data_IF_348040879446
#
_entry.id   IF_348040879446
#
_cell.length_a   1.000
_cell.length_b   1.000
_cell.length_c   1.000
_cell.angle_alpha   90.00
_cell.angle_beta   90.00
_cell.angle_gamma   90.00
#
_symmetry.space_group_name_H-M   'P 1'
#
loop_
_entity.id
_entity.type
_entity.pdbx_description
1 polymer ?
#
# COMPACT_ATOMS: atom_id res chain seq x y z
N UNK A 1 -13.38 16.97 12.81
CA UNK A 1 -13.78 15.88 11.99
C UNK A 1 -12.52 15.74 10.88
N UNK A 2 -11.71 14.76 11.46
CA UNK A 2 -11.03 13.97 10.28
C UNK A 2 -10.75 12.61 10.51
N UNK A 3 -10.87 12.22 9.38
CA UNK A 3 -11.27 11.03 8.73
C UNK A 3 -9.71 10.20 8.99
N UNK A 4 -9.51 9.45 9.60
CA UNK A 4 -8.47 8.19 10.09
C UNK A 4 -8.87 7.22 9.08
N UNK A 5 -7.48 7.21 8.28
CA UNK A 5 -7.68 6.20 7.49
C UNK A 5 -5.93 5.44 7.47
N UNK A 6 -6.05 3.95 7.12
CA UNK A 6 -5.12 3.26 7.06
C UNK A 6 -4.94 2.48 5.75
N UNK A 7 -3.67 2.61 5.27
CA UNK A 7 -3.60 2.11 3.80
C UNK A 7 -2.18 0.92 4.08
N UNK A 8 -2.58 -0.56 4.19
CA UNK A 8 -1.57 -1.77 4.28
C UNK A 8 -1.46 -2.80 3.40
N UNK A 9 -0.57 -3.38 3.08
CA UNK A 9 0.28 -4.12 1.77
C UNK A 9 0.53 -5.43 2.50
N UNK A 10 -0.67 -6.40 2.07
CA UNK A 10 -0.81 -7.75 3.33
C UNK A 10 -0.85 -8.65 2.18
N UNK A 11 -0.43 -10.01 2.54
CA UNK A 11 -0.72 -11.35 1.89
C UNK A 11 -2.20 -11.40 2.13
N UNK A 12 -3.62 -12.17 1.30
CA UNK A 12 -4.54 -12.54 1.78
C UNK A 12 -4.75 -13.90 2.68
N UNK A 13 -3.69 -14.13 2.37
CA UNK A 13 -2.97 -15.74 3.14
C UNK A 13 -2.00 -15.71 4.67
N UNK A 14 -2.05 -14.48 5.02
CA UNK A 14 -1.10 -14.06 6.06
C UNK A 14 0.22 -14.70 6.06
N UNK A 15 1.07 -14.66 4.71
CA UNK A 15 1.81 -15.16 4.00
C UNK A 15 2.96 -13.82 4.56
N UNK A 16 4.19 -14.05 4.86
CA UNK A 16 5.02 -13.04 5.05
C UNK A 16 5.93 -12.61 3.55
N UNK A 17 5.45 -11.24 3.15
CA UNK A 17 5.67 -10.85 2.15
C UNK A 17 7.30 -10.51 2.15
N UNK A 18 8.00 -10.31 2.92
CA UNK A 18 9.35 -9.74 3.57
C UNK A 18 10.30 -10.71 3.03
N UNK A 19 10.13 -12.41 2.80
CA UNK A 19 10.76 -13.27 1.93
C UNK A 19 10.36 -12.85 0.13
N UNK A 20 9.84 -12.01 -0.36
CA UNK A 20 10.04 -11.84 -1.36
C UNK A 20 10.08 -10.28 -1.70
N UNK A 21 10.00 -9.33 -0.93
CA UNK A 21 9.73 -7.45 -0.78
C UNK A 21 11.30 -7.10 -0.34
N UNK A 22 11.97 -6.56 -0.97
CA UNK A 22 13.41 -5.32 -0.68
C UNK A 22 12.68 -4.48 -0.32
N UNK A 23 11.54 -3.43 -0.39
CA UNK A 23 11.04 -2.02 -0.52
C UNK A 23 10.09 -2.03 -0.64
N UNK A 24 8.87 -1.68 -0.38
CA UNK A 24 7.76 -1.18 -0.09
C UNK A 24 7.25 0.75 -0.29
N UNK A 25 7.34 0.80 -1.34
CA UNK A 25 6.83 2.84 -1.22
C UNK A 25 5.28 3.44 -1.68
N UNK A 26 4.82 3.76 -0.11
CA UNK A 26 3.60 4.44 -0.40
C UNK A 26 4.19 5.84 -0.75
N UNK A 27 3.25 6.26 -1.98
CA UNK A 27 3.38 7.86 -2.90
C UNK A 27 1.82 8.40 -2.35
N UNK A 28 1.26 9.14 -1.45
CA UNK A 28 0.42 9.64 -1.23
C UNK A 28 0.68 10.80 -1.97
N UNK A 29 -1.31 11.73 -2.21
CA UNK A 29 -0.76 13.46 -2.55
C UNK A 29 0.22 14.05 -2.03
N UNK A 30 0.87 15.04 -2.83
CA UNK A 30 1.70 15.70 -2.29
C UNK A 30 1.02 16.84 -1.20
N UNK A 31 0.30 17.02 -1.18
CA UNK A 31 -0.58 18.03 0.22
C UNK A 31 -0.30 17.28 1.23
N UNK A 32 -0.03 16.02 1.72
CA UNK A 32 0.89 15.38 2.94
C UNK A 32 1.95 15.80 3.29
N UNK A 33 2.41 15.53 4.40
CA UNK A 33 3.50 15.87 5.22
C UNK A 33 4.44 14.71 4.68
N UNK A 34 5.52 14.75 3.91
CA UNK A 34 6.45 13.63 3.59
C UNK A 34 5.81 12.70 2.70
N UNK A 35 5.32 12.97 1.65
CA UNK A 35 3.94 12.36 0.81
C UNK A 35 4.35 10.57 0.43
N UNK A 36 5.62 11.01 0.53
CA UNK A 36 6.29 9.47 -0.04
C UNK A 36 7.25 8.33 1.13
N UNK A 37 6.28 7.74 1.75
CA UNK A 37 6.56 7.03 2.89
C UNK A 37 7.24 5.63 1.92
N UNK A 38 8.81 4.73 2.82
CA UNK A 38 9.32 4.56 2.46
C UNK A 38 9.37 3.18 3.57
N UNK A 39 8.76 1.62 3.44
CA UNK A 39 9.51 0.57 3.88
C UNK A 39 9.92 -0.82 4.30
N UNK A 40 11.10 -1.35 4.64
CA UNK A 40 12.00 -2.22 3.54
C UNK A 40 11.74 -3.31 4.61
N UNK A 41 10.85 -3.44 6.13
CA UNK A 41 10.05 -4.20 6.63
C UNK A 41 8.67 -4.43 6.98
N UNK A 42 8.31 -5.32 7.63
CA UNK A 42 6.96 -5.21 7.97
C UNK A 42 6.69 -4.68 9.26
N UNK A 43 5.64 -4.14 9.53
CA UNK A 43 4.40 -3.88 9.10
C UNK A 43 4.04 -2.96 7.75
N UNK A 44 3.75 -3.36 7.05
CA UNK A 44 4.29 -2.66 5.42
C UNK A 44 2.42 -1.46 5.54
N UNK A 45 2.50 -0.49 6.32
CA UNK A 45 1.16 0.08 6.84
C UNK A 45 1.37 1.50 6.42
N UNK A 46 0.44 2.70 6.05
CA UNK A 46 0.41 3.83 6.81
C UNK A 46 -0.64 4.30 7.39
N UNK A 47 -0.88 4.94 8.17
CA UNK A 47 -1.91 5.54 9.25
C UNK A 47 -1.85 7.16 8.83
N UNK A 48 -2.71 7.67 8.19
CA UNK A 48 -3.03 8.87 8.47
C UNK A 48 -3.94 9.54 8.97
N UNK A 49 -4.24 11.12 8.88
CA UNK A 49 -5.23 12.02 9.30
C UNK A 49 -6.05 12.62 8.56
N UNK A 50 -6.68 12.52 7.65
CA UNK A 50 -7.04 13.73 6.18
C UNK A 50 -8.15 13.79 6.46
N UNK A 51 -8.77 14.48 5.28
CA UNK A 51 -10.42 14.46 4.58
C UNK A 51 -10.51 14.58 2.93
N UNK A 52 -11.57 14.01 2.46
CA UNK A 52 -11.45 14.44 0.83
C UNK A 52 -11.18 13.12 -0.11
N UNK A 53 -10.60 13.12 -1.25
CA UNK A 53 -10.75 11.91 -1.86
C UNK A 53 -8.97 12.03 -2.55
N UNK A 54 -8.46 10.74 -3.07
CA UNK A 54 -7.43 11.54 -3.24
C UNK A 54 -6.74 9.89 -3.59
N UNK A 55 -5.42 9.84 -4.70
CA UNK A 55 -4.71 8.61 -5.23
C UNK A 55 -4.13 8.77 -4.56
N UNK A 56 -3.68 7.08 -3.83
CA UNK A 56 -2.55 6.75 -3.27
C UNK A 56 -1.54 5.40 -4.32
N UNK A 57 -0.44 5.57 -4.77
CA UNK A 57 0.50 4.80 -4.99
C UNK A 57 0.85 3.70 -4.13
N UNK A 58 1.20 2.89 -4.21
CA UNK A 58 2.06 1.50 -3.59
C UNK A 58 2.98 0.88 -4.69
N UNK A 59 4.27 1.20 -4.20
CA UNK A 59 5.22 0.71 -5.14
C UNK A 59 6.23 -0.29 -4.50
N UNK A 60 5.95 -1.73 -5.14
CA UNK A 60 6.84 -2.51 -4.55
C UNK A 60 8.02 -3.30 -5.38
N UNK A 61 8.82 -3.19 -4.24
CA UNK A 61 10.38 -3.69 -5.11
C UNK A 61 10.67 -5.61 -4.39
N UNK A 62 10.50 -6.11 -5.74
CA UNK A 62 10.92 -7.66 -5.65
C UNK A 62 12.46 -7.57 -4.85
N UNK A 63 12.91 -8.76 -4.26
CA UNK A 63 14.33 -9.99 -3.86
C UNK A 63 14.58 -9.72 -4.75
N UNK A 64 14.01 -10.35 -5.89
CA UNK A 64 14.20 -11.12 -7.37
C UNK A 64 14.47 -10.14 -8.18
N UNK A 65 16.00 -9.50 -8.56
CA UNK A 65 16.24 -8.44 -9.31
C UNK A 65 15.60 -8.41 -10.87
N UNK A 66 15.36 -9.48 -10.94
CA UNK A 66 15.15 -10.21 -12.76
C UNK A 66 13.40 -9.53 -12.65
N UNK A 67 12.97 -9.04 -11.54
CA UNK A 67 11.27 -8.85 -11.57
C UNK A 67 11.24 -7.02 -11.41
N UNK A 68 10.63 -6.34 -12.77
CA UNK A 68 10.44 -5.17 -12.21
C UNK A 68 9.34 -5.05 -11.55
N UNK A 69 9.27 -3.68 -10.47
CA UNK A 69 8.59 -2.85 -9.03
C UNK A 69 7.45 -2.92 -9.76
N UNK A 70 6.22 -3.66 -9.18
CA UNK A 70 5.14 -3.50 -8.92
C UNK A 70 4.30 -1.81 -8.95
N UNK A 71 3.52 -1.67 -9.18
CA UNK A 71 3.18 0.07 -9.10
C UNK A 71 1.37 -0.43 -8.93
N UNK A 72 0.81 0.18 -7.97
CA UNK A 72 -0.56 -0.42 -7.36
C UNK A 72 -1.37 1.47 -7.24
N UNK A 73 -2.04 1.58 -7.78
CA UNK A 73 -3.06 2.86 -7.36
C UNK A 73 -4.36 2.87 -7.07
N UNK A 74 -4.29 2.76 -5.49
CA UNK A 74 -5.54 2.69 -5.26
C UNK A 74 -5.99 4.18 -4.93
N UNK A 75 -7.60 4.63 -5.23
CA UNK A 75 -8.48 5.65 -4.91
C UNK A 75 -9.35 5.99 -3.55
N UNK A 76 -8.22 6.45 -3.16
CA UNK A 76 -8.97 7.12 -1.57
C UNK A 76 -10.01 7.73 -1.10
N UNK A 77 -11.25 7.13 -0.70
CA UNK A 77 -12.62 8.55 -0.56
C UNK A 77 -12.63 8.35 1.09
N UNK A 78 -12.49 9.34 2.16
CA UNK A 78 -12.50 9.29 2.99
C UNK A 78 -13.78 9.84 3.32
N UNK A 79 -14.75 10.00 2.80
CA UNK A 79 -16.02 10.90 3.23
C UNK A 79 -17.19 9.29 2.56
N UNK A 80 -16.82 8.28 2.18
CA UNK A 80 -17.78 7.39 1.99
C UNK A 80 -17.98 6.45 3.62
N UNK A 81 -19.42 6.32 3.40
CA UNK A 81 -19.81 5.87 5.03
C UNK A 81 -19.24 4.76 5.98
N UNK A 82 -18.37 3.94 5.14
CA UNK A 82 -17.45 2.78 5.88
C UNK A 82 -16.29 3.36 6.79
N UNK A 83 -16.45 4.69 7.39
CA UNK A 83 -15.44 5.10 8.10
C UNK A 83 -13.93 4.36 9.07
N UNK A 84 -14.15 2.95 8.62
CA UNK A 84 -13.64 2.58 9.91
C UNK A 84 -12.57 0.82 9.13
N UNK A 85 -13.13 0.71 7.37
CA UNK A 85 -12.34 0.21 6.97
C UNK A 85 -10.47 0.28 6.27
N UNK A 86 -9.61 -0.58 6.88
CA UNK A 86 -8.25 -0.22 6.17
C UNK A 86 -8.40 -0.25 4.41
N UNK A 87 -7.55 0.62 4.08
CA UNK A 87 -7.80 -0.33 2.42
C UNK A 87 -6.76 -0.76 2.30
N UNK A 88 -6.63 -2.38 1.78
CA UNK A 88 -5.83 -3.76 1.85
C UNK A 88 -5.69 -3.80 0.49
N UNK A 89 -4.55 -3.64 0.26
CA UNK A 89 -4.45 -3.91 -1.12
C UNK A 89 -3.86 -4.70 -1.49
N UNK A 90 -4.18 -5.67 -2.66
CA UNK A 90 -3.81 -7.19 -2.45
C UNK A 90 -3.47 -8.23 -3.60
N UNK A 91 -2.80 -6.93 -4.40
CA UNK A 91 -3.12 -7.47 -5.82
C UNK A 91 -1.54 -7.99 -6.27
N UNK A 92 -0.72 -8.13 -5.22
CA UNK A 92 0.86 -8.50 -5.25
C UNK A 92 0.91 -10.35 -5.51
N UNK A 93 -0.12 -10.72 -4.56
CA UNK A 93 0.10 -12.55 -4.87
C UNK A 93 -0.35 -13.20 -6.27
N UNK A 94 -1.68 -12.43 -6.54
CA UNK A 94 -2.33 -12.95 -8.00
C UNK A 94 -1.05 -12.64 -9.09
N UNK A 95 -0.64 -11.59 -8.96
CA UNK A 95 0.79 -11.25 -9.89
C UNK A 95 1.88 -12.57 -9.52
N UNK A 96 2.31 -12.39 -8.50
CA UNK A 96 3.40 -13.44 -8.46
C UNK A 96 3.09 -15.28 -8.63
N UNK A 97 1.88 -15.15 -8.52
CA UNK A 97 0.94 -16.51 -8.55
C UNK A 97 0.66 -16.35 -10.49
N UNK A 98 1.26 -15.84 -10.86
CA UNK A 98 1.27 -15.71 -12.80
C UNK A 98 2.38 -15.70 -12.99
N UNK A 99 3.34 -15.64 -12.58
CA UNK A 99 5.11 -15.57 -12.77
C UNK A 99 5.48 -17.06 -12.72
N UNK A 100 4.50 -17.99 -11.88
CA UNK A 100 5.22 -19.75 -12.41
C UNK A 100 4.26 -20.34 -12.95
#
# INVERSE_FOLDING_TARGET
MTHKWTCLLRCPNSSDLSLFVTKVVFELDPSFIYPKRVYTQPPYEVNEIGWGEFYLTVKIYFDDTSLSPISITHFLNTDSENEHTPCVVNEVISFLKKLK
#
